data_IF_073440592989
#
_entry.id   IF_073440592989
#
_cell.length_a   1.000
_cell.length_b   1.000
_cell.length_c   1.000
_cell.angle_alpha   90.00
_cell.angle_beta   90.00
_cell.angle_gamma   90.00
#
_symmetry.space_group_name_H-M   'P 1'
#
loop_
_entity.id
_entity.type
_entity.pdbx_description
1 polymer ?
#
# COMPACT_ATOMS: atom_id res chain seq x y z
N UNK A 1 5.37 11.12 17.43
CA UNK A 1 4.11 10.63 17.51
C UNK A 1 2.79 10.69 17.75
N UNK A 2 1.71 11.08 16.31
CA UNK A 2 0.50 11.50 16.28
C UNK A 2 -0.18 10.47 15.77
N UNK A 3 -0.80 10.23 16.93
CA UNK A 3 -1.93 8.66 16.70
C UNK A 3 -3.13 9.83 16.91
N UNK A 4 -4.53 10.29 16.25
CA UNK A 4 -5.43 10.85 16.70
C UNK A 4 -6.71 10.27 15.69
N UNK A 5 -8.24 10.27 16.37
CA UNK A 5 -9.55 10.11 16.13
C UNK A 5 -9.74 10.80 15.02
N UNK A 6 -10.68 10.82 14.09
CA UNK A 6 -11.10 11.51 13.06
C UNK A 6 -12.72 10.89 13.13
N UNK A 7 -13.69 12.30 12.84
CA UNK A 7 -14.98 12.33 13.04
C UNK A 7 -15.29 11.93 11.42
N UNK A 8 -14.96 12.32 10.73
CA UNK A 8 -15.24 11.96 9.01
C UNK A 8 -14.43 12.51 8.20
N UNK A 9 -14.58 12.56 6.39
CA UNK A 9 -13.65 12.48 5.63
C UNK A 9 -13.30 14.21 5.50
N UNK A 10 -13.93 15.16 5.81
CA UNK A 10 -13.43 16.27 5.38
C UNK A 10 -12.59 16.71 7.04
N UNK A 11 -12.78 15.99 7.79
CA UNK A 11 -11.31 16.48 9.04
C UNK A 11 -10.33 15.96 8.19
N UNK A 12 -10.32 14.47 8.18
CA UNK A 12 -9.22 13.58 7.76
C UNK A 12 -8.11 14.46 6.80
N UNK A 13 -8.92 14.84 5.00
CA UNK A 13 -8.54 15.71 4.52
C UNK A 13 -7.27 16.81 5.06
N UNK A 14 -8.25 17.51 5.76
CA UNK A 14 -7.93 18.62 6.33
C UNK A 14 -6.24 18.72 7.21
N UNK A 15 -6.25 17.19 7.88
CA UNK A 15 -5.18 16.78 8.60
C UNK A 15 -4.05 16.31 7.51
N UNK A 16 -4.39 15.79 6.85
CA UNK A 16 -3.71 15.25 5.83
C UNK A 16 -3.12 15.95 4.44
N UNK A 17 -3.40 16.95 4.05
CA UNK A 17 -3.22 17.46 3.06
C UNK A 17 -1.54 17.93 2.47
N UNK A 18 -1.08 18.65 4.21
CA UNK A 18 0.48 18.88 3.98
C UNK A 18 1.29 17.58 4.70
N UNK A 19 0.55 16.57 4.58
CA UNK A 19 1.84 15.66 5.46
C UNK A 19 1.96 14.97 4.29
N UNK A 20 3.41 14.67 4.01
CA UNK A 20 3.89 13.59 2.91
C UNK A 20 3.55 12.47 2.87
N UNK A 21 3.29 11.69 4.26
CA UNK A 21 2.96 10.49 4.30
C UNK A 21 1.99 10.72 5.90
N UNK A 22 0.96 9.58 5.62
CA UNK A 22 0.04 9.63 6.51
C UNK A 22 -1.04 7.97 6.41
N UNK A 23 -1.75 7.77 7.27
CA UNK A 23 -2.48 6.51 7.50
C UNK A 23 -3.54 6.45 8.27
N UNK A 24 -4.66 6.14 7.79
CA UNK A 24 -5.66 5.70 8.69
C UNK A 24 -6.35 4.56 8.84
N UNK A 25 -6.52 4.04 10.03
CA UNK A 25 -7.06 2.81 10.52
C UNK A 25 -8.53 3.27 10.15
N UNK A 26 -9.24 2.66 9.50
CA UNK A 26 -10.99 1.95 9.51
C UNK A 26 -10.81 1.08 10.52
N UNK A 27 -11.55 0.86 11.18
CA UNK A 27 -11.54 -0.27 12.16
C UNK A 27 -13.41 -0.36 13.06
N UNK A 28 -13.87 -1.24 13.60
CA UNK A 28 -14.74 -1.45 14.19
C UNK A 28 -14.45 -1.69 15.70
N UNK A 29 -14.96 -0.92 16.54
CA UNK A 29 -14.72 -1.36 17.90
C UNK A 29 -15.78 -2.40 18.13
N UNK A 30 -15.06 -3.59 19.28
CA UNK A 30 -15.51 -4.60 19.84
C UNK A 30 -15.56 -5.79 18.99
N UNK A 31 -14.34 -5.51 18.05
CA UNK A 31 -14.45 -6.83 17.04
C UNK A 31 -12.42 -7.24 17.44
N UNK A 32 -12.76 -8.36 17.66
CA UNK A 32 -11.27 -9.10 17.97
C UNK A 32 -9.96 -8.27 17.03
N UNK A 33 -10.48 -8.67 15.46
CA UNK A 33 -9.72 -8.04 14.70
C UNK A 33 -9.38 -6.89 14.90
N UNK A 34 -10.06 -5.94 14.57
CA UNK A 34 -10.11 -4.80 14.86
C UNK A 34 -9.12 -3.95 16.25
N UNK A 35 -9.41 -4.98 17.04
CA UNK A 35 -9.04 -5.11 18.24
C UNK A 35 -7.17 -5.49 17.93
N UNK A 36 -7.02 -6.36 17.53
CA UNK A 36 -5.29 -6.93 17.02
C UNK A 36 -4.85 -5.76 16.01
N UNK A 37 -5.79 -5.12 15.03
CA UNK A 37 -4.98 -4.53 14.37
C UNK A 37 -4.45 -3.13 14.90
N UNK A 38 -5.41 -2.56 16.03
CA UNK A 38 -5.33 -1.32 16.45
C UNK A 38 -4.06 -1.91 17.40
N UNK A 39 -3.51 -2.58 18.22
CA UNK A 39 -2.67 -2.94 19.25
C UNK A 39 -1.39 -2.95 18.42
N UNK A 40 -1.45 -3.88 17.84
CA UNK A 40 -0.36 -3.88 16.55
C UNK A 40 0.19 -2.71 16.09
N UNK A 41 -0.78 -2.28 15.28
CA UNK A 41 -0.59 -0.89 14.78
C UNK A 41 0.43 0.54 15.58
N UNK A 42 -0.53 0.58 16.74
CA UNK A 42 0.32 0.95 18.17
C UNK A 42 1.46 0.77 18.35
N UNK A 43 1.74 -0.66 18.72
CA UNK A 43 3.42 -0.80 18.94
C UNK A 43 4.43 -0.87 18.31
N UNK A 44 3.70 -0.76 16.87
CA UNK A 44 4.41 -0.07 15.61
C UNK A 44 4.73 0.90 15.77
N UNK A 45 3.82 1.89 15.63
CA UNK A 45 4.19 3.53 15.76
C UNK A 45 4.82 3.67 17.09
N UNK A 46 5.18 3.20 18.01
CA UNK A 46 5.86 3.77 19.44
C UNK A 46 7.20 3.67 18.97
N UNK A 47 7.64 2.64 17.75
CA UNK A 47 9.08 2.58 17.80
C UNK A 47 9.54 3.38 16.35
N UNK A 48 8.27 4.70 16.29
CA UNK A 48 8.86 5.22 14.58
C UNK A 48 8.87 7.01 15.47
N UNK A 49 9.72 7.72 15.29
CA UNK A 49 9.91 9.10 15.85
C UNK A 49 8.91 9.99 14.72
N UNK A 50 8.47 9.52 13.79
CA UNK A 50 7.74 10.43 13.32
C UNK A 50 6.31 9.80 12.08
N UNK A 51 5.69 9.46 12.71
CA UNK A 51 4.51 8.24 12.10
C UNK A 51 2.94 9.26 12.32
N UNK A 52 2.31 9.48 11.31
CA UNK A 52 1.14 10.20 11.55
C UNK A 52 -0.21 9.22 11.42
N UNK A 53 -0.89 9.12 12.00
CA UNK A 53 -1.43 8.09 12.00
C UNK A 53 -3.13 8.08 13.22
N UNK A 54 -4.28 8.18 11.43
CA UNK A 54 -5.73 8.69 11.96
C UNK A 54 -6.50 7.12 12.37
N UNK A 55 -7.33 7.52 13.45
CA UNK A 55 -8.37 6.14 13.32
C UNK A 55 -9.47 6.73 12.98
N UNK A 56 -10.21 5.62 12.80
CA UNK A 56 -11.84 5.96 12.90
C UNK A 56 -12.77 4.37 12.58
N UNK A 57 -13.76 4.86 13.89
CA UNK A 57 -14.48 4.00 13.73
C UNK A 57 -15.79 3.80 12.93
N UNK A 58 -15.68 2.43 11.74
CA UNK A 58 -16.71 2.73 10.94
C UNK A 58 -18.52 2.16 12.00
N UNK A 59 -18.55 1.79 12.85
CA UNK A 59 -19.52 2.08 13.42
C UNK A 59 -20.17 3.72 13.86
N UNK A 60 -19.16 4.80 14.04
CA UNK A 60 -19.27 5.71 14.05
C UNK A 60 -19.02 6.61 12.96
N UNK A 61 -18.17 6.97 12.40
CA UNK A 61 -17.99 7.39 10.97
C UNK A 61 -18.24 6.61 10.11
N UNK A 62 -19.00 7.15 8.95
CA UNK A 62 -19.93 6.82 7.28
C UNK A 62 -18.98 6.97 6.04
N UNK A 63 -18.88 7.66 5.96
CA UNK A 63 -18.79 8.64 5.27
C UNK A 63 -17.15 8.56 4.49
N UNK A 64 -16.08 8.06 5.14
CA UNK A 64 -14.61 7.64 4.27
C UNK A 64 -14.71 6.55 4.06
N UNK A 65 -15.13 5.34 4.59
CA UNK A 65 -14.69 3.78 3.91
C UNK A 65 -15.85 3.32 2.46
N UNK A 66 -16.97 4.53 2.13
CA UNK A 66 -17.58 4.33 0.83
C UNK A 66 -16.90 4.88 -0.23
N UNK A 67 -15.86 6.36 0.56
CA UNK A 67 -15.02 7.18 -0.95
C UNK A 67 -13.81 6.21 -1.40
N UNK A 68 -13.18 5.22 -0.51
CA UNK A 68 -11.98 4.52 -0.74
C UNK A 68 -12.15 3.00 -1.05
N UNK A 69 -13.90 3.24 -1.80
CA UNK A 69 -14.20 1.29 -1.94
C UNK A 69 -13.64 0.37 -0.71
N UNK A 70 -13.73 0.42 0.50
CA UNK A 70 -13.46 -0.12 1.64
C UNK A 70 -14.33 -1.14 1.68
N UNK A 71 -15.12 -2.64 1.97
CA UNK A 71 -15.65 -3.12 2.35
C UNK A 71 -15.75 -3.91 3.46
N UNK A 72 -14.99 -3.83 4.40
CA UNK A 72 -14.03 -4.42 5.04
C UNK A 72 -13.66 -3.85 6.66
N UNK A 73 -13.71 -3.80 7.62
CA UNK A 73 -12.89 -3.42 8.61
C UNK A 73 -12.18 -4.53 9.47
N UNK A 74 -11.02 -4.34 10.10
CA UNK A 74 -9.76 -3.41 9.97
C UNK A 74 -9.02 -3.34 8.61
N UNK A 75 -9.31 -2.20 8.32
CA UNK A 75 -8.26 -1.47 7.11
C UNK A 75 -7.29 -0.46 7.24
N UNK A 76 -6.21 -0.43 7.26
CA UNK A 76 -4.93 0.47 7.15
C UNK A 76 -4.82 1.33 5.36
N UNK A 77 -5.20 2.38 5.77
CA UNK A 77 -4.95 2.94 4.01
C UNK A 77 -3.70 4.13 4.34
N UNK A 78 -3.08 4.28 3.31
CA UNK A 78 -1.92 4.84 3.43
C UNK A 78 -2.52 6.57 2.55
N UNK A 79 -1.89 7.36 2.37
CA UNK A 79 -1.76 8.54 2.29
C UNK A 79 -0.90 9.33 1.64
N UNK A 80 -0.13 9.80 0.73
CA UNK A 80 0.87 11.17 0.54
C UNK A 80 -0.01 12.01 0.20
N UNK A 81 -0.02 12.82 0.91
CA UNK A 81 -0.94 14.17 1.13
C UNK A 81 -2.23 13.95 1.15
N UNK A 82 -3.34 14.39 0.19
CA UNK A 82 -4.74 13.66 -0.13
C UNK A 82 -4.61 12.43 -1.15
N UNK A 83 -3.44 11.95 -1.72
CA UNK A 83 -3.47 11.26 -2.59
C UNK A 83 -3.70 9.56 -2.01
N UNK A 84 -4.95 9.06 -2.24
CA UNK A 84 -4.58 7.60 -1.51
C UNK A 84 -3.63 6.81 -2.63
N UNK A 85 -2.80 6.07 -1.62
CA UNK A 85 -1.62 5.38 -2.24
C UNK A 85 -2.19 3.53 -1.95
N UNK A 86 -2.49 3.32 -1.17
CA UNK A 86 -2.13 1.43 -0.52
C UNK A 86 -3.31 1.09 0.40
N UNK A 87 -4.11 0.06 0.56
CA UNK A 87 -4.97 -0.11 1.78
C UNK A 87 -3.90 -2.03 1.95
N UNK A 88 -3.96 -1.96 3.42
CA UNK A 88 -3.43 -3.25 4.10
C UNK A 88 -4.79 -3.90 5.05
N UNK A 89 -5.53 -4.33 4.20
CA UNK A 89 -6.91 -5.47 4.77
C UNK A 89 -6.46 -6.28 5.99
N UNK A 90 -7.54 -6.16 6.86
CA UNK A 90 -6.83 -7.12 8.33
C UNK A 90 -5.86 -7.11 9.61
N UNK A 91 -6.01 -7.83 10.61
CA UNK A 91 -5.19 -7.63 11.45
C UNK A 91 -3.61 -8.26 10.59
N UNK A 92 -2.51 -7.37 11.25
CA UNK A 92 -1.31 -7.73 10.85
C UNK A 92 -0.06 -7.89 12.10
N UNK A 93 0.76 -8.81 11.81
CA UNK A 93 1.69 -8.64 12.90
C UNK A 93 2.46 -7.06 13.26
N UNK A 94 2.82 -6.91 14.34
CA UNK A 94 3.48 -5.51 14.38
C UNK A 94 4.75 -5.33 13.28
N UNK A 95 5.66 -6.56 13.05
CA UNK A 95 6.89 -6.04 12.41
C UNK A 95 6.55 -5.70 10.92
N UNK A 96 5.22 -6.06 10.32
CA UNK A 96 4.77 -5.99 8.97
C UNK A 96 4.61 -4.26 9.04
N UNK A 97 3.98 -3.88 10.50
CA UNK A 97 3.54 -1.97 10.26
C UNK A 97 4.94 -1.03 10.30
N UNK A 98 5.66 -1.66 11.45
CA UNK A 98 7.42 -1.28 11.53
C UNK A 98 7.71 -1.02 9.92
N UNK A 99 7.87 -2.37 9.18
CA UNK A 99 8.54 -2.21 8.02
C UNK A 99 7.75 -1.76 6.98
N UNK A 100 6.68 -1.53 7.54
CA UNK A 100 5.48 -0.22 6.17
C UNK A 100 6.10 0.94 6.37
N UNK A 101 6.28 1.26 7.67
CA UNK A 101 6.66 3.14 7.92
C UNK A 101 8.24 3.01 7.71
N UNK A 102 8.83 2.27 7.73
CA UNK A 102 10.64 2.06 7.67
C UNK A 102 10.83 2.29 6.29
N UNK A 103 9.80 1.54 5.44
CA UNK A 103 10.03 1.75 4.13
C UNK A 103 9.56 3.32 3.37
N UNK A 104 8.30 4.00 4.11
CA UNK A 104 8.13 5.54 3.81
C UNK A 104 9.60 6.47 3.95
N UNK A 105 10.11 6.06 5.58
CA UNK A 105 11.21 6.86 5.92
C UNK A 105 12.05 6.47 5.08
N UNK A 106 12.64 5.56 4.43
CA UNK A 106 13.69 5.38 3.64
C UNK A 106 13.38 5.95 2.13
N UNK A 107 12.50 5.30 1.73
CA UNK A 107 11.74 6.57 0.64
C UNK A 107 11.59 8.09 0.67
N UNK A 108 11.29 8.56 1.81
CA UNK A 108 11.46 10.17 2.01
C UNK A 108 12.42 10.38 2.14
N UNK A 109 13.57 9.96 2.68
CA UNK A 109 15.14 10.18 2.74
C UNK A 109 15.66 9.94 1.46
N UNK A 110 15.26 8.76 0.74
CA UNK A 110 16.05 8.87 -0.37
C UNK A 110 15.74 10.26 -1.73
N UNK A 111 15.07 10.12 -1.50
CA UNK A 111 13.86 11.93 -2.32
C UNK A 111 14.83 12.74 -1.65
N UNK A 112 15.21 13.04 -0.19
CA UNK A 112 15.97 13.88 0.28
C UNK A 112 17.41 13.78 -0.33
N UNK A 113 18.19 12.76 -0.52
CA UNK A 113 19.51 12.34 -0.97
C UNK A 113 19.41 12.13 -2.20
N UNK A 114 18.82 12.51 -3.03
CA UNK A 114 18.80 12.38 -4.73
C UNK A 114 18.73 10.93 -5.07
N UNK A 115 18.65 9.66 -4.41
CA UNK A 115 18.54 8.51 -4.37
C UNK A 115 17.83 8.31 -5.05
N UNK A 116 17.65 7.28 -6.50
CA UNK A 116 16.69 7.24 -7.16
C UNK A 116 15.90 5.83 -7.35
N UNK A 117 14.31 6.54 -6.46
CA UNK A 117 13.29 5.27 -5.66
C UNK A 117 12.97 4.21 -7.11
N UNK A 118 13.01 3.31 -7.17
CA UNK A 118 12.41 2.04 -8.03
C UNK A 118 10.88 2.10 -8.46
N UNK A 119 10.62 3.00 -9.04
CA UNK A 119 9.04 2.63 -9.34
C UNK A 119 8.77 1.04 -9.83
N UNK A 120 7.93 0.52 -9.15
CA UNK A 120 7.62 -0.48 -9.82
C UNK A 120 5.85 -0.63 -9.43
N UNK A 121 5.43 -1.11 -10.99
CA UNK A 121 3.87 -1.05 -11.85
C UNK A 121 3.26 -2.53 -11.63
N UNK A 122 2.43 -3.13 -11.15
CA UNK A 122 2.50 -4.26 -11.50
C UNK A 122 1.08 -4.67 -12.07
N UNK A 123 0.84 -5.34 -13.30
CA UNK A 123 -0.09 -5.52 -14.34
C UNK A 123 -1.01 -6.86 -14.13
N UNK A 124 -2.22 -6.88 -13.75
CA UNK A 124 -2.77 -7.77 -13.59
C UNK A 124 -4.64 -7.80 -13.49
N UNK A 125 -4.88 -9.23 -13.37
CA UNK A 125 -6.24 -9.08 -13.50
C UNK A 125 -6.87 -9.82 -11.97
N UNK A 126 -8.46 -9.59 -12.19
CA UNK A 126 -8.68 -10.52 -10.96
C UNK A 126 -9.26 -11.71 -10.44
N UNK A 127 -8.94 -12.90 -11.28
CA UNK A 127 -8.99 -13.76 -11.83
C UNK A 127 -7.70 -14.62 -11.82
N UNK A 128 -6.38 -13.76 -11.82
CA UNK A 128 -5.31 -14.55 -12.08
C UNK A 128 -4.54 -14.83 -10.70
N UNK A 129 -4.64 -16.01 -10.85
CA UNK A 129 -3.68 -16.56 -9.17
C UNK A 129 -2.17 -15.98 -9.05
N UNK A 130 -1.79 -16.57 -10.42
CA UNK A 130 -0.21 -15.83 -10.19
C UNK A 130 -0.06 -14.19 -10.15
N UNK A 131 -1.15 -13.59 -10.30
CA UNK A 131 -0.86 -11.92 -10.13
C UNK A 131 -1.23 -11.87 -8.80
N UNK A 132 -1.80 -12.68 -7.94
CA UNK A 132 -1.67 -12.80 -6.47
C UNK A 132 -0.42 -13.29 -5.79
N UNK A 133 -0.39 -14.12 -6.37
CA UNK A 133 1.40 -14.92 -5.85
C UNK A 133 2.24 -14.01 -5.93
N UNK A 134 2.40 -12.79 -6.94
CA UNK A 134 3.30 -12.07 -7.24
C UNK A 134 3.11 -10.66 -6.67
N UNK A 135 2.03 -10.16 -6.22
CA UNK A 135 1.58 -9.18 -5.51
C UNK A 135 2.27 -9.64 -3.82
N UNK A 136 1.71 -10.59 -3.84
CA UNK A 136 2.22 -11.04 -1.90
C UNK A 136 3.16 -11.18 -1.68
N UNK A 137 3.92 -11.67 -2.67
CA UNK A 137 5.08 -11.66 -2.70
C UNK A 137 6.18 -10.61 -2.45
N UNK A 138 5.81 -9.60 -3.44
CA UNK A 138 5.98 -8.08 -3.14
C UNK A 138 5.99 -7.51 -1.72
N UNK A 139 5.30 -7.79 -1.30
CA UNK A 139 4.31 -7.36 -0.29
C UNK A 139 5.01 -7.42 1.03
N UNK A 140 5.35 -9.26 1.32
CA UNK A 140 6.15 -10.02 2.12
C UNK A 140 7.88 -9.61 1.90
N UNK A 141 8.33 -8.93 0.60
CA UNK A 141 9.31 -8.20 0.43
C UNK A 141 9.29 -6.57 0.94
N UNK A 142 8.26 -6.09 1.64
CA UNK A 142 8.43 -4.63 1.50
C UNK A 142 8.26 -3.61 0.25
N UNK A 143 8.15 -4.34 -0.64
CA UNK A 143 8.60 -3.52 -2.07
C UNK A 143 6.94 -2.79 -2.38
N UNK A 144 6.83 -1.44 -2.04
CA UNK A 144 5.55 -1.11 -2.88
C UNK A 144 5.79 -0.48 -4.46
N UNK A 145 4.44 -1.10 -4.86
CA UNK A 145 4.19 -0.45 -6.43
C UNK A 145 2.79 -0.52 -6.41
N UNK A 146 2.73 0.13 -7.70
CA UNK A 146 1.13 0.13 -8.15
C UNK A 146 0.56 -0.64 -8.77
N UNK A 147 -0.56 -0.94 -8.91
CA UNK A 147 -1.51 -2.41 -9.36
C UNK A 147 -2.08 -1.56 -10.30
N UNK A 148 -2.19 -2.54 -11.59
CA UNK A 148 -3.49 -1.87 -12.46
C UNK A 148 -3.95 -2.99 -13.25
N UNK A 149 -4.94 -3.02 -13.13
CA UNK A 149 -6.41 -4.26 -13.51
C UNK A 149 -6.44 -3.47 -15.01
N UNK A 150 -5.45 -4.44 -15.50
CA UNK A 150 -5.75 -4.04 -16.96
C UNK A 150 -7.34 -4.77 -18.21
N UNK A 151 -7.95 -5.83 -17.11
CA UNK A 151 -9.16 -5.87 -17.59
C UNK A 151 -10.11 -4.87 -17.56
N UNK A 152 -9.96 -3.87 -17.00
CA UNK A 152 -10.87 -2.59 -16.37
C UNK A 152 -10.14 -1.36 -17.39
N UNK A 153 -9.22 -1.19 -17.98
CA UNK A 153 -8.22 -0.27 -18.44
C UNK A 153 -7.62 -0.37 -19.72
N UNK A 154 -8.21 -0.72 -20.73
CA UNK A 154 -7.66 -1.35 -22.26
C UNK A 154 -7.01 -0.40 -22.59
N UNK A 155 -6.29 1.08 -22.41
CA UNK A 155 -5.45 1.68 -22.96
C UNK A 155 -4.38 1.11 -21.99
N UNK A 156 -4.30 0.75 -20.69
CA UNK A 156 -3.05 0.11 -20.15
C UNK A 156 -2.74 -1.50 -20.36
N UNK A 157 -4.10 -2.41 -20.76
CA UNK A 157 -3.53 -3.54 -21.52
C UNK A 157 -2.87 -3.32 -22.72
N UNK A 158 -3.08 -2.36 -23.91
CA UNK A 158 -2.59 -2.27 -24.82
C UNK A 158 -1.00 -1.71 -24.73
N UNK A 159 -0.79 -0.19 -23.35
CA UNK A 159 0.72 0.36 -23.46
C UNK A 159 1.57 -0.95 -22.86
N UNK A 160 1.26 -1.86 -21.61
CA UNK A 160 1.56 -3.02 -21.81
C UNK A 160 2.11 -3.97 -22.15
N UNK A 161 0.84 -4.61 -22.91
CA UNK A 161 1.55 -5.35 -24.76
C UNK A 161 3.08 -4.63 -25.11
N UNK A 162 2.10 -2.87 -25.70
CA UNK A 162 3.67 -2.55 -26.62
C UNK A 162 4.92 -2.54 -25.99
N UNK A 163 4.51 -2.53 -24.64
CA UNK A 163 6.30 -2.57 -23.68
C UNK A 163 6.83 -3.88 -23.67
N UNK A 164 6.25 -4.92 -23.57
CA UNK A 164 6.64 -5.96 -23.44
C UNK A 164 6.66 -7.23 -24.56
N UNK A 165 5.95 -6.76 -25.39
CA UNK A 165 5.39 -8.03 -26.84
C UNK A 165 4.28 -8.80 -26.35
N UNK A 166 3.70 -8.75 -24.79
CA UNK A 166 3.26 -9.82 -24.61
C UNK A 166 1.87 -9.23 -23.69
N UNK A 167 0.82 -9.94 -24.07
CA UNK A 167 -0.32 -9.80 -23.50
C UNK A 167 -0.79 -10.55 -22.18
N UNK A 168 -0.16 -11.56 -21.58
CA UNK A 168 -0.58 -12.34 -20.48
C UNK A 168 0.06 -11.81 -19.72
N UNK A 169 -0.66 -11.60 -18.22
CA UNK A 169 -0.67 -11.04 -16.74
C UNK A 169 -0.16 -12.35 -15.75
N UNK A 170 0.47 -12.24 -14.64
CA UNK A 170 1.30 -10.84 -14.33
C UNK A 170 2.53 -10.58 -15.30
N UNK A 171 2.21 -8.99 -15.04
CA UNK A 171 3.77 -8.08 -15.99
C UNK A 171 4.21 -7.23 -15.05
N UNK A 172 5.74 -6.96 -14.52
CA UNK A 172 6.10 -6.15 -13.24
C UNK A 172 6.98 -5.49 -13.89
N UNK A 173 6.70 -3.56 -14.32
CA UNK A 173 7.35 -2.99 -14.64
C UNK A 173 8.37 -2.71 -13.60
N UNK A 174 9.56 -2.72 -13.74
CA UNK A 174 9.96 -1.93 -13.09
C UNK A 174 11.22 -0.76 -13.60
N UNK A 175 11.43 0.91 -13.20
CA UNK A 175 11.67 1.79 -13.58
C UNK A 175 12.03 1.57 -15.54
N UNK A 176 10.78 1.06 -16.06
CA UNK A 176 10.15 1.47 -16.87
C UNK A 176 10.97 -0.25 -17.92
N UNK A 177 11.44 -1.18 -16.76
CA UNK A 177 12.18 -2.32 -17.71
C UNK A 177 10.88 -3.13 -17.11
N UNK A 178 10.08 -4.26 -18.31
CA UNK A 178 9.24 -5.43 -18.09
C UNK A 178 9.90 -6.57 -17.61
N UNK A 179 9.09 -7.27 -16.57
CA UNK A 179 9.47 -8.79 -16.14
C UNK A 179 7.54 -9.31 -16.64
N UNK A 180 8.13 -10.31 -17.57
CA UNK A 180 6.92 -10.62 -17.75
C UNK A 180 6.74 -12.22 -16.98
N UNK A 181 5.44 -12.43 -16.26
CA UNK A 181 5.69 -13.57 -15.41
C UNK A 181 5.90 -13.17 -14.23
N UNK A 182 5.70 -14.41 -13.48
CA UNK A 182 6.69 -14.72 -11.94
C UNK A 182 7.76 -15.00 -11.97
N UNK A 183 8.91 -14.28 -12.66
CA UNK A 183 10.20 -14.14 -12.61
C UNK A 183 10.91 -13.78 -11.30
N UNK A 184 10.71 -14.75 -10.13
CA UNK A 184 11.28 -14.72 -8.83
C UNK A 184 13.41 -14.00 -8.97
N UNK A 185 13.51 -14.28 -9.74
CA UNK A 185 15.52 -14.14 -10.16
C UNK A 185 15.46 -12.61 -10.34
N UNK A 186 14.78 -12.52 -11.31
CA UNK A 186 14.32 -11.28 -12.08
C UNK A 186 14.19 -10.32 -11.42
N UNK A 187 13.06 -10.64 -10.39
CA UNK A 187 12.21 -9.60 -9.68
C UNK A 187 13.10 -9.40 -8.17
N UNK A 188 13.89 -10.20 -8.22
CA UNK A 188 14.97 -10.25 -6.67
C UNK A 188 16.17 -9.39 -7.18
N UNK A 189 16.71 -9.53 -8.58
CA UNK A 189 17.87 -8.93 -8.65
C UNK A 189 17.27 -7.36 -9.28
N UNK A 190 16.56 -7.27 -9.91
CA UNK A 190 15.63 -5.59 -10.35
C UNK A 190 15.60 -5.11 -8.87
N UNK A 191 14.99 -6.00 -8.21
CA UNK A 191 14.29 -5.11 -6.62
C UNK A 191 15.16 -4.95 -5.65
N UNK A 192 16.63 -5.57 -5.52
CA UNK A 192 17.39 -5.53 -4.49
C UNK A 192 17.47 -6.76 -3.21
N UNK A 193 16.07 -7.34 -3.83
CA UNK A 193 15.52 -8.17 -2.89
C UNK A 193 16.99 -9.48 -2.01
N UNK A 194 17.37 -9.95 -1.20
CA UNK A 194 18.30 -10.36 -0.53
C UNK A 194 17.47 -11.87 -0.71
N UNK A 195 17.80 -13.32 -1.11
CA UNK A 195 17.49 -14.62 -1.13
C UNK A 195 18.05 -14.80 0.18
#
# INVERSE_FOLDING_TARGET
>A
MGISEIESHSALVSKIQNLENSYLLLYKSGTDNSECALKNLTSAAEKMENVNIFLADVSKVRDIHSLYNISSAPSLLEFNKESYINVVKGCQEDKYYTALFENTIYTAQAKKDGKKLKSVIVYSTPTCSWCTTLKSYLKNNNIRFREIDVSKDQKAAEAMVKKSGQQGVPQTEVNGQIIVGFDKTKINQMLEIKA
#
